data_IF_210277316066
#
_entry.id   IF_210277316066
#
_cell.length_a   1.000
_cell.length_b   1.000
_cell.length_c   1.000
_cell.angle_alpha   90.00
_cell.angle_beta   90.00
_cell.angle_gamma   90.00
#
_symmetry.space_group_name_H-M   'P 1'
#
loop_
_entity.id
_entity.type
_entity.pdbx_description
1 polymer ?
#
# COMPACT_ATOMS: atom_id res chain seq x y z
N UNK A 1 -4.85 29.84 8.22
CA UNK A 1 -4.65 28.27 10.01
C UNK A 1 -4.89 26.94 9.34
N UNK A 2 -3.85 26.38 8.80
CA UNK A 2 -4.09 24.72 8.48
C UNK A 2 -4.91 23.94 9.62
N UNK A 3 -6.47 23.98 9.69
CA UNK A 3 -6.50 23.13 10.63
C UNK A 3 -6.62 21.59 10.09
N UNK A 4 -5.77 20.92 11.11
CA UNK A 4 -5.39 19.65 10.40
C UNK A 4 -6.43 18.83 11.79
N UNK A 5 -6.96 17.56 10.98
CA UNK A 5 -7.85 17.06 11.72
C UNK A 5 -7.46 15.91 12.44
N UNK A 6 -6.67 15.82 13.45
CA UNK A 6 -5.46 15.38 14.59
C UNK A 6 -6.98 14.24 14.97
N UNK A 7 -7.74 13.77 14.84
CA UNK A 7 -8.62 12.74 15.42
C UNK A 7 -8.45 11.58 14.19
N UNK A 8 -8.59 11.88 12.80
CA UNK A 8 -8.57 11.26 11.58
C UNK A 8 -6.46 10.41 11.73
N UNK A 9 -6.11 11.54 12.04
CA UNK A 9 -4.16 10.53 12.10
C UNK A 9 -4.43 9.83 13.13
N UNK A 10 -5.23 10.01 14.48
CA UNK A 10 -5.12 8.39 15.43
C UNK A 10 -5.97 7.30 14.66
N UNK A 11 -7.33 7.92 14.46
CA UNK A 11 -8.02 6.40 13.79
C UNK A 11 -6.79 5.74 12.80
N UNK A 12 -5.87 6.66 11.75
CA UNK A 12 -5.23 5.79 11.35
C UNK A 12 -3.84 5.24 11.90
N UNK A 13 -3.72 5.37 12.80
CA UNK A 13 -2.41 5.06 13.64
C UNK A 13 -2.93 3.93 14.70
N UNK A 14 -4.70 3.76 15.04
CA UNK A 14 -5.27 2.52 15.61
C UNK A 14 -5.66 1.25 14.31
N UNK A 15 -5.50 1.71 12.94
CA UNK A 15 -6.06 0.61 11.87
C UNK A 15 -4.44 0.68 11.44
N UNK A 16 -3.35 0.80 11.51
CA UNK A 16 -2.23 0.30 11.01
C UNK A 16 -1.61 -0.18 12.43
N UNK A 17 -1.95 -0.03 13.85
CA UNK A 17 -1.57 -1.04 14.53
C UNK A 17 -2.24 -2.18 14.67
N UNK A 18 -3.87 -1.96 14.40
CA UNK A 18 -4.71 -3.41 14.40
C UNK A 18 -4.40 -4.72 12.92
N UNK A 19 -3.17 -3.84 11.97
CA UNK A 19 -3.30 -4.39 11.20
C UNK A 19 -2.19 -5.30 11.29
N UNK A 20 -1.07 -4.10 12.21
CA UNK A 20 0.53 -5.04 12.44
C UNK A 20 0.08 -6.10 13.12
N UNK A 21 -0.69 -5.78 14.41
CA UNK A 21 -0.79 -7.03 15.14
C UNK A 21 -2.28 -8.44 14.37
N UNK A 22 -2.62 -7.46 13.63
CA UNK A 22 -3.32 -8.92 13.00
C UNK A 22 -2.84 -9.82 11.89
N UNK A 23 -1.92 -9.62 11.51
CA UNK A 23 -0.97 -9.98 10.48
C UNK A 23 -0.08 -11.15 11.62
N UNK A 24 0.96 -10.51 12.31
CA UNK A 24 1.39 -11.14 13.37
C UNK A 24 0.97 -12.29 14.07
N UNK A 25 -0.44 -12.47 14.77
CA UNK A 25 -1.08 -13.26 15.07
C UNK A 25 -1.55 -14.40 14.09
N UNK A 26 -2.29 -13.65 13.25
CA UNK A 26 -2.34 -14.64 11.94
C UNK A 26 -1.38 -15.43 11.69
N UNK A 27 -0.19 -14.99 11.38
CA UNK A 27 0.86 -15.65 10.79
C UNK A 27 1.32 -17.01 11.76
N UNK A 28 2.02 -15.95 12.95
CA UNK A 28 2.65 -16.86 14.30
C UNK A 28 1.64 -18.23 14.93
N UNK A 29 0.71 -17.86 15.54
CA UNK A 29 -0.07 -18.13 16.29
C UNK A 29 -0.44 -19.74 15.56
N UNK A 30 -0.30 -20.67 16.72
CA UNK A 30 -0.42 -22.18 15.71
C UNK A 30 -2.08 -22.64 15.94
N UNK A 31 -2.33 -23.69 14.66
CA UNK A 31 -3.27 -23.80 14.70
C UNK A 31 -4.36 -23.96 15.69
N UNK A 32 -4.21 -24.78 16.77
CA UNK A 32 -4.75 -25.28 17.58
C UNK A 32 -5.48 -24.34 18.61
N UNK A 33 -4.77 -23.08 18.27
CA UNK A 33 -5.57 -21.73 18.97
C UNK A 33 -6.36 -20.61 18.16
N UNK A 34 -6.15 -21.53 16.90
CA UNK A 34 -7.05 -20.49 15.51
C UNK A 34 -8.64 -20.98 16.05
N UNK A 35 -9.43 -21.10 17.10
CA UNK A 35 -10.75 -21.43 17.33
C UNK A 35 -11.22 -20.73 17.41
N UNK A 36 -12.45 -20.54 16.53
CA UNK A 36 -13.96 -19.48 16.59
C UNK A 36 -14.61 -19.63 17.98
N UNK A 37 -14.57 -21.07 18.17
CA UNK A 37 -15.32 -21.46 20.09
C UNK A 37 -14.59 -20.57 20.88
N UNK A 38 -13.49 -19.87 20.44
CA UNK A 38 -12.85 -19.51 21.59
C UNK A 38 -13.16 -17.83 21.98
N UNK A 39 -13.91 -17.16 22.72
CA UNK A 39 -14.68 -16.15 22.92
C UNK A 39 -13.37 -14.88 22.69
N UNK A 40 -11.72 -15.32 23.07
CA UNK A 40 -10.76 -14.50 22.94
C UNK A 40 -10.75 -14.54 21.95
N UNK A 41 -10.37 -15.57 21.11
CA UNK A 41 -10.27 -15.75 19.73
C UNK A 41 -10.94 -14.93 18.94
N UNK A 42 -12.08 -15.67 18.90
CA UNK A 42 -13.46 -14.76 18.33
C UNK A 42 -13.68 -12.81 18.21
N UNK A 43 -13.17 -12.93 19.24
CA UNK A 43 -13.20 -11.48 19.80
C UNK A 43 -11.95 -10.27 19.19
N UNK A 44 -11.03 -11.52 19.21
CA UNK A 44 -10.03 -10.52 18.71
C UNK A 44 -9.90 -10.40 16.92
N UNK A 45 -10.23 -12.09 16.44
CA UNK A 45 -10.44 -12.22 14.97
C UNK A 45 -11.47 -10.97 14.52
N UNK A 46 -12.54 -10.72 15.15
CA UNK A 46 -13.79 -9.93 15.05
C UNK A 46 -13.36 -8.67 14.31
N UNK A 47 -12.16 -8.24 15.50
CA UNK A 47 -11.82 -6.74 15.01
C UNK A 47 -10.90 -6.69 14.42
N UNK A 48 -9.93 -7.98 14.06
CA UNK A 48 -9.05 -7.40 13.12
C UNK A 48 -9.84 -7.43 11.19
N UNK A 49 -10.97 -8.00 11.66
CA UNK A 49 -11.78 -8.42 10.35
C UNK A 49 -12.27 -6.63 10.33
N UNK A 50 -12.19 -5.81 10.80
CA UNK A 50 -12.83 -4.16 10.89
C UNK A 50 -11.44 -3.17 10.51
N UNK A 51 -10.50 -4.10 9.87
CA UNK A 51 -9.30 -2.80 10.02
C UNK A 51 -9.75 -2.15 8.60
N UNK A 52 -9.32 -3.68 7.78
CA UNK A 52 -9.32 -3.05 6.51
C UNK A 52 -10.57 -1.98 5.96
N UNK A 53 -11.80 -1.89 6.16
CA UNK A 53 -12.73 -1.46 6.14
C UNK A 53 -12.43 0.22 6.83
N UNK A 54 -11.81 0.37 8.07
CA UNK A 54 -11.64 1.63 8.16
C UNK A 54 -10.48 2.41 7.27
N UNK A 55 -9.36 1.26 7.35
CA UNK A 55 -8.10 1.50 6.65
C UNK A 55 -8.57 2.89 5.36
N UNK A 56 -9.47 1.60 4.72
CA UNK A 56 -9.58 2.74 3.14
C UNK A 56 -10.68 3.31 3.38
N UNK A 57 -11.46 3.73 4.12
CA UNK A 57 -12.18 4.73 4.87
C UNK A 57 -11.87 5.37 5.11
N UNK A 58 -11.11 5.84 5.90
CA UNK A 58 -10.02 7.11 6.27
C UNK A 58 -9.24 7.36 5.04
N UNK A 59 -8.44 6.55 4.40
CA UNK A 59 -7.62 6.99 3.29
C UNK A 59 -8.81 7.75 1.45
N UNK A 60 -10.03 7.26 1.86
CA UNK A 60 -11.02 8.14 0.83
C UNK A 60 -10.96 9.33 1.39
N UNK A 61 -11.64 9.34 2.84
CA UNK A 61 -11.70 10.58 3.33
C UNK A 61 -11.16 11.61 3.12
N UNK A 62 -9.48 11.40 3.72
CA UNK A 62 -8.80 12.34 4.16
C UNK A 62 -8.55 12.79 2.32
N UNK A 63 -8.04 12.08 1.56
CA UNK A 63 -8.41 12.36 0.22
C UNK A 63 -9.00 13.12 -0.67
N UNK A 64 -10.53 13.38 -0.21
CA UNK A 64 -11.56 13.78 -0.74
C UNK A 64 -11.20 15.03 -0.15
N UNK A 65 -11.59 15.08 1.24
CA UNK A 65 -11.48 16.61 1.65
C UNK A 65 -10.61 17.58 1.78
N UNK A 66 -9.30 16.93 1.31
CA UNK A 66 -7.86 17.58 0.70
C UNK A 66 -7.70 17.81 -0.56
N UNK A 67 -8.75 17.02 -1.48
CA UNK A 67 -9.00 17.83 -3.16
C UNK A 67 -9.74 18.70 -3.09
N UNK A 68 -10.77 18.47 -2.17
CA UNK A 68 -12.47 19.37 -2.22
C UNK A 68 -11.59 21.14 -2.07
N UNK A 69 -11.10 21.19 -0.60
CA UNK A 69 -10.45 21.85 -0.54
C UNK A 69 -9.08 23.02 -0.78
N UNK A 70 -8.44 22.19 -1.95
CA UNK A 70 -7.60 22.63 -2.96
C UNK A 70 -7.74 22.65 -3.78
N UNK A 71 -9.21 22.21 -4.28
CA UNK A 71 -9.89 22.61 -5.79
C UNK A 71 -10.48 24.17 -5.30
N UNK A 72 -11.08 24.52 -4.32
CA UNK A 72 -11.76 26.04 -3.72
C UNK A 72 -10.56 26.93 -3.90
N UNK A 73 -9.31 26.66 -3.07
CA UNK A 73 -8.30 27.27 -3.41
C UNK A 73 -7.75 27.99 -4.87
N UNK A 74 -7.60 26.62 -5.42
CA UNK A 74 -6.18 27.18 -6.47
C UNK A 74 -7.40 26.81 -8.10
N UNK A 75 -8.78 26.08 -8.10
CA UNK A 75 -9.33 26.50 -9.17
C UNK A 75 -9.52 24.68 -9.26
N UNK A 76 -10.91 23.99 -9.93
CA UNK A 76 -11.29 22.68 -10.01
C UNK A 76 -10.79 22.21 -11.39
N UNK A 77 -10.39 20.86 -11.24
CA UNK A 77 -9.81 20.55 -12.80
C UNK A 77 -7.93 20.21 -12.67
N UNK A 78 -7.57 20.21 -13.27
CA UNK A 78 -6.38 20.09 -13.65
C UNK A 78 -5.25 21.21 -12.72
N UNK A 79 -6.00 22.63 -12.50
CA UNK A 79 -5.32 23.51 -11.80
C UNK A 79 -4.98 22.95 -10.46
N UNK A 80 -5.79 22.24 -9.83
CA UNK A 80 -5.83 21.56 -8.56
C UNK A 80 -4.52 20.82 -8.19
N UNK A 81 -3.30 21.24 -7.31
CA UNK A 81 -2.19 20.68 -7.58
C UNK A 81 -2.45 18.82 -6.89
N UNK A 82 -3.32 18.71 -6.34
CA UNK A 82 -3.80 17.41 -5.63
C UNK A 82 -4.57 16.43 -6.39
N UNK A 83 -4.71 16.77 -7.81
CA UNK A 83 -5.25 15.39 -8.76
C UNK A 83 -3.66 15.07 -9.52
N UNK A 84 -2.61 15.93 -9.46
CA UNK A 84 -1.39 15.05 -10.29
C UNK A 84 -0.95 14.51 -8.70
N UNK A 85 -0.71 15.24 -7.78
CA UNK A 85 -0.28 14.41 -6.38
C UNK A 85 -1.15 13.09 -5.94
N UNK A 86 -2.21 13.27 -6.27
CA UNK A 86 -2.80 12.08 -5.98
C UNK A 86 -3.16 11.31 -6.77
N UNK A 87 -2.77 11.23 -8.25
CA UNK A 87 -3.01 10.13 -9.12
C UNK A 87 -0.91 9.80 -9.03
N UNK A 88 0.39 10.40 -8.82
CA UNK A 88 1.78 9.84 -8.54
C UNK A 88 1.37 9.03 -7.75
N UNK A 89 0.86 9.72 -6.39
CA UNK A 89 0.40 8.96 -5.01
C UNK A 89 -0.31 7.66 -5.55
N UNK A 90 -1.33 7.48 -6.46
CA UNK A 90 -1.52 5.84 -6.46
C UNK A 90 -0.73 5.34 -7.41
N UNK A 91 -0.12 5.64 -8.28
CA UNK A 91 1.41 5.25 -9.37
C UNK A 91 1.93 4.25 -7.99
N UNK A 92 2.13 5.19 -7.16
CA UNK A 92 3.56 5.18 -6.39
C UNK A 92 3.29 3.66 -5.36
N UNK A 93 2.02 3.68 -5.03
CA UNK A 93 1.33 2.86 -4.05
C UNK A 93 1.51 1.39 -5.06
N UNK A 94 1.21 1.37 -5.86
CA UNK A 94 0.84 0.26 -6.95
C UNK A 94 2.29 -0.31 -7.10
N UNK A 95 3.13 0.87 -7.52
CA UNK A 95 4.57 0.00 -7.45
C UNK A 95 5.36 -0.25 -6.11
N UNK A 96 5.01 0.63 -5.58
CA UNK A 96 5.47 -0.55 -3.65
C UNK A 96 4.93 -1.53 -4.10
N UNK A 97 3.77 -1.89 -3.59
CA UNK A 97 3.01 -3.47 -3.80
C UNK A 97 3.63 -4.00 -4.86
N UNK A 98 4.16 -3.89 -6.03
CA UNK A 98 4.28 -5.18 -7.01
C UNK A 98 5.77 -5.18 -6.41
N UNK A 99 6.71 -4.04 -5.96
CA UNK A 99 7.77 -4.38 -5.34
C UNK A 99 8.13 -5.80 -4.23
N UNK A 100 6.64 -5.43 -3.69
CA UNK A 100 7.21 -6.12 -2.18
C UNK A 100 6.45 -7.45 -1.78
N UNK A 101 5.52 -7.89 -3.34
CA UNK A 101 5.16 -8.85 -3.22
C UNK A 101 6.10 -10.23 -4.26
N UNK A 102 6.20 -11.51 -3.48
CA UNK A 102 7.11 -12.47 -4.30
C UNK A 102 6.48 -12.53 -5.54
N UNK A 103 5.12 -12.78 -6.71
CA UNK A 103 4.72 -13.10 -7.46
C UNK A 103 3.75 -11.60 -7.48
N UNK A 104 3.59 -11.19 -8.66
CA UNK A 104 3.14 -10.19 -9.66
C UNK A 104 1.57 -10.34 -9.78
N UNK A 105 1.19 -11.47 -9.46
CA UNK A 105 -0.53 -11.97 -10.16
C UNK A 105 -0.52 -11.79 -8.61
N UNK A 106 -0.32 -11.50 -7.39
CA UNK A 106 -0.84 -11.01 -6.09
C UNK A 106 -0.94 -9.54 -5.99
N UNK A 107 -2.52 -9.61 -5.77
CA UNK A 107 -3.14 -8.43 -5.05
C UNK A 107 -3.13 -7.73 -3.86
N UNK A 108 -2.62 -6.87 -4.08
CA UNK A 108 -2.98 -6.22 -2.02
C UNK A 108 -3.66 -4.71 -1.78
N UNK A 109 -3.59 -4.83 -0.58
CA UNK A 109 -4.31 -3.92 0.14
C UNK A 109 -3.99 -2.51 -0.69
N UNK A 110 -2.47 -2.03 -1.06
CA UNK A 110 -2.10 -1.36 -1.46
C UNK A 110 -2.52 -0.98 -3.13
N UNK A 111 -2.24 -2.16 -4.02
CA UNK A 111 -2.81 -2.12 -5.01
C UNK A 111 -4.06 -1.36 -5.11
N UNK A 112 -5.24 -1.78 -4.26
CA UNK A 112 -6.72 -1.30 -3.80
C UNK A 112 -6.84 -0.14 -3.87
N UNK A 113 -5.58 0.63 -3.06
CA UNK A 113 -5.81 2.03 -2.54
C UNK A 113 -4.99 2.93 -3.62
N UNK A 114 -4.20 2.41 -3.94
CA UNK A 114 -3.65 2.72 -5.25
C UNK A 114 -4.43 3.08 -6.74
N UNK A 115 -5.10 1.97 -6.55
CA UNK A 115 -6.35 2.26 -7.62
C UNK A 115 -7.08 3.15 -7.63
N UNK A 116 -7.81 2.91 -6.50
CA UNK A 116 -9.18 3.36 -5.70
C UNK A 116 -8.46 5.29 -6.18
N UNK A 117 -7.51 5.34 -5.45
CA UNK A 117 -6.66 6.89 -5.81
C UNK A 117 -6.78 7.69 -7.17
N UNK A 118 -6.71 6.62 -7.97
CA UNK A 118 -6.69 7.17 -9.20
C UNK A 118 -8.29 7.41 -9.67
N UNK A 119 -9.13 6.08 -9.77
CA UNK A 119 -10.31 6.51 -10.13
C UNK A 119 -10.86 7.62 -9.40
N UNK A 120 -10.56 8.10 -7.92
CA UNK A 120 -11.52 9.33 -7.43
C UNK A 120 -10.52 10.41 -8.12
N UNK A 121 -9.28 10.41 -8.62
CA UNK A 121 -9.00 11.51 -9.57
C UNK A 121 -9.73 11.58 -10.46
N UNK A 122 -10.29 10.70 -11.39
CA UNK A 122 -10.72 10.05 -12.42
C UNK A 122 -12.45 10.84 -12.20
N UNK A 123 -12.73 10.11 -11.37
CA UNK A 123 -14.70 11.15 -11.23
C UNK A 123 -14.25 12.66 -11.28
N UNK A 124 -13.08 12.77 -9.76
CA UNK A 124 -13.20 14.39 -9.72
C UNK A 124 -13.32 15.35 -10.67
N UNK A 125 -12.21 14.75 -12.00
CA UNK A 125 -12.08 15.66 -13.09
C UNK A 125 -13.08 15.40 -14.14
N UNK A 126 -13.69 14.40 -13.80
CA UNK A 126 -15.47 14.47 -15.04
C UNK A 126 -16.32 14.72 -14.23
N UNK A 127 -16.56 15.01 -13.46
CA UNK A 127 -17.16 16.07 -12.23
C UNK A 127 -17.31 17.45 -12.93
N UNK A 128 -16.10 17.93 -13.08
CA UNK A 128 -15.78 19.28 -13.24
C UNK A 128 -15.81 20.41 -12.28
N UNK A 129 -16.76 21.32 -12.82
CA UNK A 129 -17.63 22.39 -12.37
C UNK A 129 -18.62 22.16 -11.05
N UNK A 130 -19.29 21.16 -11.43
CA UNK A 130 -20.57 20.28 -10.63
C UNK A 130 -19.49 19.75 -9.16
N UNK A 131 -18.83 19.30 -8.82
CA UNK A 131 -17.19 19.14 -7.41
C UNK A 131 -18.53 19.17 -6.14
N UNK A 132 -19.29 20.23 -6.06
CA UNK A 132 -20.08 20.38 -4.95
C UNK A 132 -20.91 19.35 -4.35
N UNK A 133 -21.66 19.41 -5.61
CA UNK A 133 -23.43 19.11 -5.49
C UNK A 133 -23.34 17.22 -6.01
N UNK A 134 -22.60 17.11 -7.06
CA UNK A 134 -22.46 15.72 -7.89
C UNK A 134 -21.62 14.70 -7.13
N UNK A 135 -20.37 15.23 -6.77
CA UNK A 135 -19.69 14.24 -5.81
C UNK A 135 -20.02 13.57 -5.05
N UNK A 136 -20.93 14.40 -4.09
CA UNK A 136 -21.01 13.69 -3.08
C UNK A 136 -22.16 12.33 -3.41
N UNK A 137 -23.26 12.77 -4.27
CA UNK A 137 -23.70 12.03 -4.87
C UNK A 137 -23.28 10.46 -5.72
N UNK A 138 -22.06 10.75 -6.22
CA UNK A 138 -21.62 9.97 -7.38
C UNK A 138 -21.25 9.01 -6.33
N UNK A 139 -20.17 9.12 -5.48
CA UNK A 139 -19.03 8.51 -4.61
C UNK A 139 -20.37 7.63 -3.41
N UNK A 140 -21.30 8.10 -2.89
CA UNK A 140 -22.26 7.50 -2.39
C UNK A 140 -22.86 6.13 -3.04
N UNK A 141 -23.26 6.93 -4.65
CA UNK A 141 -23.69 5.47 -5.20
C UNK A 141 -22.80 4.62 -5.65
N UNK A 142 -21.69 5.10 -6.07
CA UNK A 142 -20.59 3.95 -6.44
C UNK A 142 -20.34 2.90 -4.79
N UNK A 143 -20.81 3.06 -3.92
CA UNK A 143 -20.53 2.53 -3.08
C UNK A 143 -21.75 1.87 -2.46
N UNK A 144 -23.05 2.28 -2.74
CA UNK A 144 -23.97 1.48 -2.90
C UNK A 144 -24.22 0.01 -3.84
N UNK A 145 -24.25 0.49 -5.16
CA UNK A 145 -23.59 -0.40 -6.43
C UNK A 145 -22.61 -1.11 -6.00
N UNK A 146 -21.54 -1.18 -5.85
CA UNK A 146 -20.48 -2.06 -5.24
C UNK A 146 -21.05 -2.82 -3.86
N UNK A 147 -21.68 -2.93 -2.75
CA UNK A 147 -21.99 -3.07 -1.83
C UNK A 147 -23.55 -4.18 -2.18
N UNK A 148 -24.20 -3.58 -3.08
CA UNK A 148 -25.77 -3.96 -2.89
C UNK A 148 -25.28 -5.71 -3.95
N UNK A 149 -24.18 -5.01 -4.97
CA UNK A 149 -24.66 -6.20 -6.39
C UNK A 149 -22.63 -7.01 -6.05
N UNK A 150 -22.46 -7.14 -4.61
CA UNK A 150 -21.29 -7.61 -4.15
C UNK A 150 -21.77 -9.31 -4.28
N UNK A 151 -22.53 -10.03 -4.23
CA UNK A 151 -22.35 -11.59 -4.61
C UNK A 151 -22.64 -11.60 -5.98
N UNK A 152 -23.56 -10.98 -6.92
CA UNK A 152 -23.38 -11.11 -8.59
C UNK A 152 -22.16 -10.83 -8.82
N UNK A 153 -21.23 -10.37 -8.96
CA UNK A 153 -20.11 -9.49 -9.74
C UNK A 153 -19.01 -10.86 -9.06
N UNK A 154 -18.66 -11.57 -7.84
CA UNK A 154 -18.40 -12.51 -7.55
C UNK A 154 -18.41 -13.67 -8.05
N UNK A 155 -19.56 -14.21 -8.91
CA UNK A 155 -19.77 -15.17 -9.44
C UNK A 155 -19.21 -15.06 -10.80
N UNK A 156 -18.62 -13.81 -11.38
CA UNK A 156 -18.50 -13.88 -13.08
C UNK A 156 -17.39 -14.64 -12.76
N UNK A 157 -16.69 -15.31 -14.47
CA UNK A 157 -15.43 -15.72 -14.92
C UNK A 157 -14.82 -14.88 -15.46
N UNK A 158 -13.31 -14.54 -15.24
CA UNK A 158 -12.78 -13.80 -16.45
C UNK A 158 -11.79 -14.42 -17.85
N UNK A 159 -12.61 -15.45 -17.82
CA UNK A 159 -11.11 -16.09 -18.49
C UNK A 159 -10.91 -15.50 -19.84
N UNK A 160 -11.27 -14.65 -20.29
CA UNK A 160 -10.85 -13.65 -21.57
C UNK A 160 -9.89 -12.47 -21.11
N UNK A 161 -9.30 -12.60 -19.71
CA UNK A 161 -8.58 -11.65 -19.48
C UNK A 161 -7.08 -11.97 -18.76
N UNK A 162 -5.73 -11.65 -19.32
CA UNK A 162 -4.77 -11.66 -18.51
C UNK A 162 -4.78 -12.07 -17.23
N UNK A 163 -4.11 -13.16 -16.38
CA UNK A 163 -4.96 -13.23 -14.84
C UNK A 163 -4.21 -11.94 -14.56
N UNK A 164 -3.28 -11.56 -14.63
CA UNK A 164 -2.66 -10.32 -14.21
C UNK A 164 -3.36 -9.01 -13.84
N UNK A 165 -4.17 -9.07 -14.74
CA UNK A 165 -5.54 -8.07 -14.45
C UNK A 165 -6.58 -8.50 -13.97
N UNK A 166 -6.97 -10.05 -14.17
CA UNK A 166 -8.24 -10.79 -13.93
C UNK A 166 -8.36 -11.13 -12.65
N UNK A 167 -7.12 -10.98 -11.55
CA UNK A 167 -6.41 -11.12 -10.20
C UNK A 167 -6.95 -9.62 -9.71
N UNK A 168 -7.05 -8.53 -10.19
CA UNK A 168 -7.71 -7.10 -9.55
C UNK A 168 -8.89 -7.08 -9.58
N UNK A 169 -10.02 -8.24 -10.56
CA UNK A 169 -11.82 -8.41 -9.90
C UNK A 169 -11.70 -9.31 -9.88
N UNK A 170 -12.77 -9.54 -9.13
CA UNK A 170 -13.58 -10.34 -8.19
C UNK A 170 -13.98 -11.66 -9.08
N UNK A 171 -13.60 -12.71 -9.00
CA UNK A 171 -14.27 -13.76 -9.55
C UNK A 171 -13.99 -15.52 -8.92
N UNK A 172 -14.95 -16.39 -9.12
CA UNK A 172 -15.50 -17.34 -8.48
C UNK A 172 -14.13 -18.36 -8.06
N UNK A 173 -13.24 -18.08 -8.74
CA UNK A 173 -12.27 -18.78 -8.36
C UNK A 173 -10.73 -18.04 -8.12
N UNK A 174 -11.04 -17.16 -7.84
CA UNK A 174 -9.83 -16.05 -7.00
C UNK A 174 -9.57 -16.41 -5.73
N UNK A 175 -8.13 -16.41 -5.54
CA UNK A 175 -7.66 -17.01 -4.61
C UNK A 175 -6.93 -15.60 -3.92
N UNK A 176 -7.09 -14.64 -4.48
CA UNK A 176 -6.69 -13.15 -3.81
C UNK A 176 -7.97 -12.55 -3.04
N UNK A 177 -7.88 -12.09 -1.41
CA UNK A 177 -8.53 -11.68 -0.60
C UNK A 177 -8.69 -9.77 -1.28
N UNK A 178 -7.85 -9.30 -1.82
CA UNK A 178 -7.63 -7.78 -2.16
C UNK A 178 -8.28 -7.63 -3.85
N UNK A 179 -9.62 -7.55 -3.87
CA UNK A 179 -9.82 -7.04 -5.25
C UNK A 179 -10.23 -5.73 -5.12
N UNK A 180 -10.26 -5.13 -6.66
CA UNK A 180 -10.94 -3.51 -6.42
C UNK A 180 -12.38 -3.67 -5.93
N UNK A 181 -13.21 -4.73 -6.31
CA UNK A 181 -14.36 -4.91 -5.76
C UNK A 181 -14.18 -5.71 -4.88
N UNK A 182 -14.12 -5.44 -3.79
CA UNK A 182 -15.51 -4.73 -2.79
C UNK A 182 -14.58 -3.13 -2.36
N UNK A 183 -13.73 -3.68 -2.27
CA UNK A 183 -12.39 -2.56 -1.15
C UNK A 183 -13.01 -1.22 -2.11
N UNK A 184 -13.09 -0.67 -2.92
CA UNK A 184 -13.48 0.82 -3.63
C UNK A 184 -14.66 1.09 -2.99
N UNK A 185 -15.61 0.31 -2.72
CA UNK A 185 -17.07 1.35 -2.06
C UNK A 185 -16.55 1.40 -1.13
N UNK A 186 -15.90 0.97 -0.35
CA UNK A 186 -15.45 1.67 1.54
C UNK A 186 -14.32 2.91 1.23
N UNK A 187 -13.73 3.02 -0.32
CA UNK A 187 -13.03 4.40 -0.06
C UNK A 187 -13.89 5.25 -0.87
N UNK A 188 -14.26 5.75 -1.61
CA UNK A 188 -15.83 6.03 -1.88
C UNK A 188 -16.95 6.59 -1.08
N UNK A 189 -16.84 5.39 0.02
CA UNK A 189 -17.67 6.04 1.33
C UNK A 189 -16.85 6.83 1.99
N UNK A 190 -15.47 6.80 1.92
CA UNK A 190 -14.96 7.58 3.13
C UNK A 190 -14.59 9.17 2.43
N UNK A 191 -14.74 9.38 0.79
CA UNK A 191 -14.57 10.17 -0.20
C UNK A 191 -16.18 11.28 0.26
N UNK A 192 -16.97 10.40 0.21
CA UNK A 192 -18.41 10.80 0.47
C UNK A 192 -18.39 11.67 1.92
N UNK A 193 -18.48 10.84 2.87
CA UNK A 193 -18.31 11.03 4.12
C UNK A 193 -17.20 12.56 4.38
N UNK A 194 -15.86 12.32 4.05
CA UNK A 194 -15.01 13.72 3.94
C UNK A 194 -15.44 14.96 2.76
N UNK A 195 -16.45 14.29 1.73
CA UNK A 195 -16.77 15.55 1.15
C UNK A 195 -18.13 16.34 1.55
N UNK A 196 -19.03 15.73 2.89
CA UNK A 196 -19.77 15.87 3.46
C UNK A 196 -19.32 16.91 4.73
N UNK A 197 -18.14 16.28 5.60
CA UNK A 197 -17.71 16.48 6.92
C UNK A 197 -17.02 18.13 6.22
N UNK A 198 -16.31 17.96 4.82
CA UNK A 198 -15.57 19.61 3.84
C UNK A 198 -16.61 20.34 4.15
N UNK A 199 -17.82 19.81 3.18
CA UNK A 199 -18.98 20.96 3.20
C UNK A 199 -19.55 21.58 4.32
N UNK A 200 -19.65 21.05 5.50
CA UNK A 200 -20.41 21.60 6.80
C UNK A 200 -18.83 21.43 7.55
N UNK A 201 -18.37 21.72 7.46
CA UNK A 201 -16.60 22.26 8.01
C UNK A 201 -17.36 23.82 9.15
N UNK A 202 -18.16 24.83 8.78
CA UNK A 202 -17.91 25.73 9.65
C UNK A 202 -19.57 26.05 10.51
N UNK A 203 -20.36 24.55 10.44
CA UNK A 203 -21.17 24.44 11.35
C UNK A 203 -21.00 24.55 12.56
N UNK A 204 -21.39 25.02 13.39
CA UNK A 204 -21.36 25.32 15.26
C UNK A 204 -21.06 23.76 15.54
N UNK A 205 -22.14 23.06 15.25
CA UNK A 205 -22.65 21.83 16.05
C UNK A 205 -22.38 20.29 15.14
N UNK A 206 -21.27 20.51 14.21
CA UNK A 206 -20.94 19.85 13.31
C UNK A 206 -20.49 18.45 14.02
N UNK A 207 -19.52 18.77 15.00
CA UNK A 207 -19.16 17.01 15.59
C UNK A 207 -20.26 16.43 15.98
N UNK A 208 -21.11 16.66 16.76
CA UNK A 208 -21.94 16.16 17.48
C UNK A 208 -23.03 15.80 16.32
N UNK A 209 -23.64 16.18 15.47
CA UNK A 209 -24.44 16.08 14.11
C UNK A 209 -23.67 14.59 13.57
N UNK A 210 -22.57 14.97 13.12
CA UNK A 210 -21.80 13.94 12.65
C UNK A 210 -21.39 12.81 13.57
N UNK A 211 -21.26 12.51 15.24
CA UNK A 211 -21.21 11.66 15.76
C UNK A 211 -22.45 10.52 15.93
N UNK A 212 -23.65 11.72 15.92
CA UNK A 212 -24.65 11.04 15.52
C UNK A 212 -25.34 10.10 14.62
N UNK A 213 -24.53 11.12 13.19
CA UNK A 213 -25.29 10.02 12.39
C UNK A 213 -24.36 8.84 12.34
N UNK A 214 -22.77 8.59 12.72
CA UNK A 214 -22.31 7.80 12.55
C UNK A 214 -23.15 6.63 13.36
N UNK A 215 -23.74 6.90 14.39
CA UNK A 215 -23.89 6.43 15.23
C UNK A 215 -25.44 5.43 14.60
N UNK A 216 -26.16 6.14 14.58
CA UNK A 216 -27.37 6.05 13.70
C UNK A 216 -27.21 4.70 12.81
N UNK A 217 -26.59 5.66 11.39
CA UNK A 217 -26.03 4.64 10.16
C UNK A 217 -25.35 3.18 10.44
N UNK A 218 -24.64 3.62 11.35
CA UNK A 218 -23.36 2.86 12.52
C UNK A 218 -24.77 1.36 12.67
N UNK A 219 -25.72 1.99 13.03
CA UNK A 219 -26.84 0.76 13.72
C UNK A 219 -27.96 0.43 12.81
N UNK A 220 -27.78 1.07 12.01
CA UNK A 220 -28.78 0.68 10.42
C UNK A 220 -27.51 -0.39 10.18
N UNK A 221 -26.51 -0.60 9.90
CA UNK A 221 -25.39 -0.37 8.97
C UNK A 221 -25.19 -2.41 9.50
N UNK A 222 -24.83 -2.19 11.10
CA UNK A 222 -24.27 -2.98 12.01
C UNK A 222 -25.37 -4.02 11.89
N UNK A 223 -26.95 -4.15 12.23
CA UNK A 223 -27.98 -4.44 12.30
C UNK A 223 -28.91 -4.91 10.58
N UNK A 224 -27.57 -4.94 9.51
CA UNK A 224 -28.00 -5.07 8.35
C UNK A 224 -29.11 -6.14 8.03
N UNK A 225 -28.86 -7.61 9.04
CA UNK A 225 -29.75 -8.61 8.46
C UNK A 225 -31.37 -7.93 8.43
N UNK A 226 -31.79 -7.48 10.09
CA UNK A 226 -33.34 -6.37 10.15
C UNK A 226 -33.36 -5.90 9.13
N UNK A 227 -32.34 -5.08 8.89
CA UNK A 227 -32.88 -3.52 7.93
C UNK A 227 -33.24 -4.12 6.31
N UNK A 228 -32.17 -5.13 6.19
CA UNK A 228 -32.60 -5.64 4.39
C UNK A 228 -33.95 -6.99 4.46
N UNK A 229 -34.66 -7.72 5.63
CA UNK A 229 -34.97 -8.32 5.94
C UNK A 229 -36.63 -7.44 5.88
N UNK A 230 -36.27 -6.44 6.75
CA UNK A 230 -37.83 -5.39 6.49
C UNK A 230 -37.63 -4.85 5.01
N UNK A 231 -36.39 -4.65 4.14
CA UNK A 231 -37.30 -3.98 3.03
C UNK A 231 -37.45 -5.25 2.19
N UNK A 232 -36.93 -6.29 2.52
CA UNK A 232 -37.57 -7.90 1.44
C UNK A 232 -39.04 -8.12 1.61
N UNK A 233 -39.40 -7.66 2.99
CA UNK A 233 -40.96 -7.79 3.76
C UNK A 233 -41.82 -6.77 2.63
N UNK A 234 -41.10 -5.22 2.30
CA UNK A 234 -41.50 -4.40 2.23
C UNK A 234 -41.83 -4.13 0.43
N UNK A 235 -41.03 -5.02 -0.45
CA UNK A 235 -40.76 -4.82 -1.42
C UNK A 235 -41.07 -5.99 -2.44
N UNK A 236 -40.91 -7.32 -1.50
CA UNK A 236 -40.76 -8.79 -2.15
C UNK A 236 -39.43 -8.89 -3.01
N UNK A 237 -38.89 -8.04 -3.14
CA UNK A 237 -37.38 -8.07 -4.20
C UNK A 237 -36.36 -9.02 -3.38
N UNK A 238 -36.03 -10.51 -3.77
CA UNK A 238 -35.44 -11.75 -3.76
C UNK A 238 -34.18 -10.94 -3.15
N UNK A 239 -33.43 -10.19 -3.91
CA UNK A 239 -32.44 -9.72 -3.69
C UNK A 239 -31.93 -9.49 -2.24
N UNK A 240 -32.62 -8.82 -1.68
CA UNK A 240 -32.78 -7.87 -0.53
C UNK A 240 -32.92 -9.26 0.70
N UNK A 241 -33.36 -10.27 0.25
CA UNK A 241 -33.34 -11.58 1.58
C UNK A 241 -31.86 -12.47 1.75
N UNK A 242 -31.50 -12.10 0.10
CA UNK A 242 -29.94 -12.42 -0.44
C UNK A 242 -28.81 -11.69 0.63
N UNK A 243 -29.36 -10.01 0.52
CA UNK A 243 -28.58 -9.26 1.22
C UNK A 243 -28.59 -9.32 2.41
N UNK A 244 -29.56 -9.37 3.31
CA UNK A 244 -30.08 -9.63 4.64
C UNK A 244 -28.66 -10.96 5.08
N UNK A 245 -28.85 -11.64 4.37
CA UNK A 245 -27.94 -13.14 5.24
C UNK A 245 -26.59 -12.82 4.55
N UNK A 246 -26.37 -12.81 3.55
CA UNK A 246 -24.86 -12.24 3.33
C UNK A 246 -24.29 -10.85 2.83
N UNK A 247 -24.80 -9.99 4.22
CA UNK A 247 -24.96 -8.46 3.30
C UNK A 247 -22.98 -8.23 4.45
N UNK A 248 -22.19 -9.19 4.26
CA UNK A 248 -20.97 -8.39 5.51
C UNK A 248 -20.28 -7.42 5.35
N UNK A 249 -20.61 -6.52 4.19
CA UNK A 249 -19.92 -5.44 3.63
C UNK A 249 -20.74 -4.95 5.01
N UNK A 250 -21.70 -4.43 4.34
CA UNK A 250 -22.95 -3.69 5.36
C UNK A 250 -22.47 -3.80 6.94
N UNK A 251 -22.31 -4.64 7.11
CA UNK A 251 -22.22 -5.29 9.07
C UNK A 251 -20.59 -4.27 9.35
N UNK A 252 -19.81 -4.58 8.31
CA UNK A 252 -18.45 -4.00 8.64
C UNK A 252 -18.49 -2.52 8.39
N UNK A 253 -19.34 -2.10 7.58
CA UNK A 253 -19.79 -0.68 7.54
C UNK A 253 -19.71 -0.37 8.58
N UNK A 254 -21.04 -0.59 9.38
CA UNK A 254 -21.36 -0.51 10.65
C UNK A 254 -20.36 -0.41 11.59
N UNK A 255 -19.60 -1.72 11.77
CA UNK A 255 -18.52 -1.56 12.46
C UNK A 255 -17.66 -0.42 12.72
N UNK A 256 -17.37 -0.01 11.28
CA UNK A 256 -16.45 1.25 10.86
C UNK A 256 -16.96 2.45 11.19
N UNK A 257 -18.48 2.56 11.04
CA UNK A 257 -18.66 4.35 11.16
C UNK A 257 -19.17 4.40 12.68
N UNK A 258 -18.83 3.11 13.59
CA UNK A 258 -18.81 2.91 15.11
C UNK A 258 -17.28 3.31 15.49
N UNK A 259 -16.72 2.76 14.97
CA UNK A 259 -15.07 2.93 14.97
C UNK A 259 -14.97 4.62 14.76
N UNK A 260 -15.14 5.02 13.91
CA UNK A 260 -15.26 6.25 13.72
C UNK A 260 -16.09 7.50 14.48
N UNK A 261 -16.53 6.70 15.01
CA UNK A 261 -17.86 7.48 16.44
C UNK A 261 -17.18 7.81 17.63
N UNK A 262 -16.72 6.53 17.76
CA UNK A 262 -15.72 6.22 19.08
C UNK A 262 -14.67 7.32 19.38
N UNK A 263 -14.14 7.36 17.93
CA UNK A 263 -12.82 7.94 17.56
C UNK A 263 -12.82 9.55 17.45
N UNK A 264 -14.08 10.07 17.09
CA UNK A 264 -14.97 11.57 16.90
C UNK A 264 -15.35 11.93 18.18
N UNK A 265 -16.00 11.52 18.85
CA UNK A 265 -16.41 11.48 20.81
C UNK A 265 -14.71 11.97 21.49
N UNK A 266 -13.64 11.01 20.81
CA UNK A 266 -12.45 10.66 21.92
C UNK A 266 -11.53 11.91 21.41
N UNK A 267 -12.02 12.37 20.60
CA UNK A 267 -10.61 13.40 19.57
C UNK A 267 -10.41 14.81 20.81
N UNK A 268 -10.73 15.17 22.30
CA UNK A 268 -10.38 16.12 22.57
C UNK A 268 -9.55 15.62 23.90
N UNK A 269 -9.45 14.09 23.81
CA UNK A 269 -8.16 13.21 24.54
C UNK A 269 -7.41 12.76 24.19
N UNK A 270 -7.93 12.37 22.60
CA UNK A 270 -6.56 11.90 21.63
C UNK A 270 -5.74 13.02 21.13
N UNK A 271 -5.41 13.24 22.18
CA UNK A 271 -4.23 14.55 21.76
C UNK A 271 -2.90 14.31 21.78
N UNK A 272 -2.45 12.48 22.22
CA UNK A 272 -1.38 12.45 22.09
C UNK A 272 -0.14 12.25 20.62
N UNK A 273 0.86 13.28 20.84
CA UNK A 273 1.93 13.62 19.36
C UNK A 273 2.50 12.40 18.93
N UNK A 274 2.60 11.43 19.65
CA UNK A 274 2.78 9.96 19.57
C UNK A 274 1.93 9.05 18.25
N UNK A 275 0.86 9.26 18.59
CA UNK A 275 -0.50 8.79 17.99
C UNK A 275 -0.55 9.24 16.39
N UNK A 276 -0.49 10.56 16.69
CA UNK A 276 -0.43 11.29 15.11
C UNK A 276 0.32 11.27 14.63
N UNK A 277 1.78 10.99 15.10
CA UNK A 277 3.35 10.80 14.13
C UNK A 277 3.10 9.07 13.35
N UNK A 278 2.79 8.15 14.37
CA UNK A 278 2.20 6.88 14.23
C UNK A 278 1.59 6.78 12.42
N UNK A 279 -0.09 7.70 12.71
CA UNK A 279 -1.19 7.87 11.61
C UNK A 279 -0.04 8.32 9.79
N UNK A 280 0.45 9.56 10.86
CA UNK A 280 1.40 10.26 9.30
C UNK A 280 2.47 9.51 8.82
N UNK A 281 3.31 8.12 9.19
CA UNK A 281 3.71 7.24 9.03
C UNK A 281 3.25 5.73 8.36
N UNK A 282 2.52 6.12 8.09
CA UNK A 282 1.86 4.71 7.59
C UNK A 282 2.61 3.89 6.38
N UNK A 283 2.53 4.17 5.20
CA UNK A 283 3.37 3.84 4.49
C UNK A 283 4.74 2.86 5.13
N UNK A 284 5.56 3.73 5.73
CA UNK A 284 6.80 3.24 6.12
C UNK A 284 7.11 2.26 7.22
N UNK A 285 5.95 2.62 7.63
CA UNK A 285 5.38 1.44 8.81
C UNK A 285 4.93 -0.24 8.10
N UNK A 286 4.22 0.33 6.53
CA UNK A 286 3.38 -1.04 6.01
C UNK A 286 4.72 -1.26 5.53
N UNK A 287 5.81 -0.86 4.54
CA UNK A 287 7.03 -1.20 4.26
C UNK A 287 7.83 -2.00 5.14
N UNK A 288 7.70 -1.40 6.35
CA UNK A 288 8.66 -2.38 7.55
C UNK A 288 8.25 -3.81 7.93
N UNK A 289 6.65 -3.45 8.10
CA UNK A 289 6.04 -4.62 8.47
C UNK A 289 6.05 -5.90 7.73
N UNK A 290 6.32 -5.34 6.73
CA UNK A 290 6.12 -6.45 5.37
C UNK A 290 7.71 -6.86 5.15
N UNK A 291 9.18 -6.03 5.28
CA UNK A 291 9.64 -6.51 5.29
C UNK A 291 10.47 -7.44 6.61
N UNK A 292 9.94 -7.35 8.07
CA UNK A 292 10.04 -7.89 9.02
C UNK A 292 9.26 -9.50 9.53
N UNK A 293 8.27 -9.43 9.00
CA UNK A 293 7.26 -10.22 9.35
C UNK A 293 6.80 -10.87 7.62
N UNK A 294 6.96 -10.76 6.66
CA UNK A 294 6.67 -11.78 5.53
C UNK A 294 7.84 -11.10 3.94
N UNK A 295 8.44 -12.61 3.49
CA UNK A 295 8.33 -12.79 2.26
C UNK A 295 8.69 -11.93 1.27
N UNK A 296 9.84 -10.16 1.34
CA UNK A 296 10.59 -9.82 0.93
C UNK A 296 11.69 -10.26 0.46
N UNK A 297 12.45 -10.85 1.84
CA UNK A 297 13.43 -11.32 2.24
C UNK A 297 13.66 -12.78 2.22
N UNK A 298 13.16 -13.90 1.98
CA UNK A 298 13.74 -15.18 2.15
C UNK A 298 14.76 -15.03 3.25
N UNK A 299 14.68 -16.46 4.25
CA UNK A 299 15.28 -16.48 5.50
C UNK A 299 15.59 -15.62 6.18
N UNK A 300 15.08 -14.26 6.80
CA UNK A 300 14.71 -13.30 7.36
C UNK A 300 13.88 -12.99 7.53
N UNK A 301 12.88 -13.52 8.05
CA UNK A 301 11.54 -12.89 8.27
C UNK A 301 11.11 -14.16 9.18
N UNK A 302 10.00 -13.36 10.29
CA UNK A 302 9.99 -13.58 11.32
C UNK A 302 9.02 -15.55 11.57
N UNK A 303 7.90 -15.06 9.88
CA UNK A 303 7.14 -16.15 9.60
C UNK A 303 7.65 -17.19 9.29
N UNK A 304 9.18 -17.03 8.46
CA UNK A 304 10.04 -18.16 8.37
C UNK A 304 10.88 -19.03 9.55
N UNK A 305 10.86 -18.65 10.95
CA UNK A 305 11.36 -18.96 12.30
C UNK A 305 9.73 -19.77 12.91
N UNK A 306 9.00 -18.98 12.66
CA UNK A 306 7.62 -19.05 13.31
C UNK A 306 6.21 -19.55 13.06
N UNK A 307 6.48 -19.69 11.78
CA UNK A 307 5.34 -20.58 11.08
C UNK A 307 4.52 -21.02 12.17
N UNK A 308 2.81 -20.74 11.72
CA UNK A 308 2.01 -21.47 12.87
C UNK A 308 2.29 -21.92 14.30
N UNK A 309 3.84 -21.50 15.05
CA UNK A 309 4.24 -22.11 16.11
C UNK A 309 4.41 -21.21 17.46
N UNK A 310 3.48 -20.41 17.68
CA UNK A 310 3.73 -19.54 18.93
C UNK A 310 2.36 -20.23 19.74
N UNK A 311 2.27 -20.55 20.94
CA UNK A 311 0.92 -20.29 22.11
C UNK A 311 0.50 -18.49 22.19
N UNK A 312 -0.30 -19.08 22.61
CA UNK A 312 -1.25 -17.66 22.75
C UNK A 312 -0.53 -16.80 23.58
N UNK A 313 0.07 -16.75 24.79
CA UNK A 313 1.07 -16.20 25.75
C UNK A 313 2.08 -15.27 25.14
N UNK A 314 2.84 -16.24 23.88
CA UNK A 314 3.68 -16.06 23.29
C UNK A 314 3.38 -14.98 22.29
N UNK A 315 2.28 -15.66 21.57
CA UNK A 315 1.53 -14.81 20.09
C UNK A 315 1.23 -13.26 20.80
N UNK A 316 0.76 -13.04 21.78
CA UNK A 316 0.08 -11.55 22.50
C UNK A 316 1.44 -10.84 22.36
N UNK A 317 1.86 -11.07 23.64
CA UNK A 317 3.85 -10.49 23.63
C UNK A 317 4.79 -10.49 22.69
N UNK A 318 4.48 -11.28 22.19
CA UNK A 318 5.69 -10.99 20.47
C UNK A 318 4.80 -10.03 19.23
N UNK A 319 3.27 -9.63 19.38
CA UNK A 319 2.47 -9.20 18.79
C UNK A 319 2.66 -7.49 19.44
N UNK A 320 3.07 -7.59 20.31
CA UNK A 320 3.32 -6.07 21.48
C UNK A 320 4.64 -5.56 20.80
N UNK A 321 5.95 -6.30 21.13
CA UNK A 321 7.06 -6.15 21.10
C UNK A 321 7.24 -6.10 19.27
N UNK A 322 6.38 -6.62 18.30
CA UNK A 322 6.36 -6.52 16.88
C UNK A 322 5.62 -5.23 16.18
N UNK A 323 4.35 -4.73 17.03
CA UNK A 323 3.76 -3.41 16.81
C UNK A 323 5.22 -2.20 17.16
N UNK A 324 5.47 -2.62 18.58
CA UNK A 324 6.34 -1.19 18.79
C UNK A 324 7.52 -1.18 18.07
N UNK A 325 8.30 -2.43 17.66
CA UNK A 325 9.37 -2.33 16.89
C UNK A 325 9.22 -1.63 15.50
N UNK A 326 8.27 -2.28 15.24
CA UNK A 326 8.08 -1.50 13.38
C UNK A 326 7.74 -0.17 13.77
N UNK A 327 6.78 0.14 14.25
CA UNK A 327 6.71 1.93 14.65
C UNK A 327 8.09 2.69 14.68
N UNK A 328 8.90 1.90 15.89
CA UNK A 328 10.03 2.65 16.24
C UNK A 328 11.46 2.84 15.37
N UNK A 329 11.23 1.61 14.37
CA UNK A 329 12.06 1.45 13.56
C UNK A 329 11.58 2.37 12.52
N UNK A 330 10.34 2.64 12.04
CA UNK A 330 9.92 3.53 11.21
C UNK A 330 10.20 5.29 11.29
N UNK A 331 10.26 5.35 12.56
CA UNK A 331 10.39 6.62 13.14
C UNK A 331 11.86 6.94 12.78
N UNK A 332 13.19 6.08 13.24
CA UNK A 332 14.24 5.91 12.90
C UNK A 332 14.70 6.34 11.37
N UNK A 333 13.70 5.51 10.14
CA UNK A 333 13.93 5.43 9.21
C UNK A 333 13.40 6.66 8.32
N UNK A 334 12.74 7.52 9.40
CA UNK A 334 11.93 9.02 8.83
C UNK A 334 13.42 9.65 9.06
N UNK A 335 13.95 9.47 10.32
CA UNK A 335 14.74 10.58 10.83
C UNK A 335 16.16 10.74 9.69
N UNK A 336 16.09 9.14 9.45
CA UNK A 336 17.69 9.02 8.49
C UNK A 336 17.19 9.45 7.32
N UNK A 337 16.37 9.28 6.53
CA UNK A 337 15.51 9.29 5.28
C UNK A 337 16.12 11.50 5.21
N UNK A 338 14.92 12.02 5.96
CA UNK A 338 15.20 12.87 6.15
C UNK A 338 16.93 13.58 6.48
N UNK A 339 17.41 13.10 7.35
CA UNK A 339 19.00 13.61 7.29
C UNK A 339 19.35 13.47 5.89
N UNK A 340 19.48 12.20 5.23
CA UNK A 340 20.16 11.77 3.83
C UNK A 340 19.37 13.00 2.84
N UNK A 341 18.24 13.22 2.38
CA UNK A 341 17.93 14.51 1.69
C UNK A 341 18.41 15.52 2.54
N UNK A 342 18.41 16.24 3.51
CA UNK A 342 18.85 17.66 3.11
C UNK A 342 20.30 17.62 3.20
N UNK A 343 21.50 16.62 3.44
CA UNK A 343 22.07 16.04 3.49
C UNK A 343 22.55 16.41 1.62
N UNK A 344 22.43 15.15 0.82
CA UNK A 344 22.38 14.67 0.01
C UNK A 344 21.59 15.34 -1.54
N UNK A 345 20.58 15.59 -1.24
CA UNK A 345 19.46 16.17 -2.08
C UNK A 345 19.00 17.42 -2.47
N UNK A 346 19.94 18.41 -1.28
CA UNK A 346 19.38 19.75 -1.03
C UNK A 346 20.38 20.26 -2.19
N UNK A 347 21.22 19.84 -2.41
CA UNK A 347 22.85 21.06 -3.30
C UNK A 347 23.07 20.84 -4.66
N UNK A 348 22.62 19.31 -5.53
CA UNK A 348 22.82 19.84 -6.74
C UNK A 348 22.21 18.65 -7.54
N UNK A 349 21.37 17.64 -7.29
CA UNK A 349 20.46 16.46 -8.15
C UNK A 349 19.39 17.07 -8.76
N UNK A 350 19.18 18.01 -9.56
CA UNK A 350 18.05 18.45 -10.40
C UNK A 350 16.63 17.00 -10.12
N UNK A 351 15.54 17.51 -9.34
CA UNK A 351 14.72 16.60 -9.55
C UNK A 351 14.62 16.00 -11.34
N UNK A 352 14.87 16.41 -12.17
CA UNK A 352 14.41 15.20 -12.96
C UNK A 352 15.75 14.13 -13.34
N UNK A 353 16.80 14.60 -12.84
CA UNK A 353 18.36 13.29 -12.64
C UNK A 353 17.31 12.15 -11.50
N UNK A 354 17.15 12.29 -10.66
CA UNK A 354 16.27 11.95 -9.50
C UNK A 354 15.18 10.74 -10.49
N UNK A 355 14.05 11.61 -10.95
CA UNK A 355 13.01 11.01 -11.62
C UNK A 355 14.04 9.86 -12.63
N UNK A 356 14.92 10.31 -13.48
CA UNK A 356 15.74 9.62 -14.68
C UNK A 356 16.62 8.43 -13.47
N UNK A 357 17.03 8.43 -12.36
CA UNK A 357 18.02 7.13 -11.82
C UNK A 357 16.69 6.86 -11.42
N UNK A 358 15.63 7.05 -10.46
CA UNK A 358 14.54 6.32 -10.31
C UNK A 358 13.74 5.05 -11.50
N UNK A 359 14.01 5.95 -12.42
CA UNK A 359 12.88 5.20 -13.87
C UNK A 359 14.06 3.85 -14.28
N UNK A 360 15.25 4.12 -13.99
CA UNK A 360 16.51 3.44 -14.43
C UNK A 360 16.32 2.42 -12.93
N UNK A 361 16.90 2.60 -11.80
CA UNK A 361 16.20 1.33 -10.97
C UNK A 361 15.06 0.92 -11.00
N UNK A 362 13.69 1.32 -11.60
CA UNK A 362 12.39 0.86 -12.02
C UNK A 362 12.59 -0.02 -12.82
N UNK A 363 13.20 0.13 -14.35
CA UNK A 363 13.85 -0.43 -15.15
C UNK A 363 14.70 -1.70 -15.18
N UNK A 364 15.44 -1.64 -14.76
CA UNK A 364 16.43 -2.82 -13.99
C UNK A 364 15.61 -3.59 -12.88
N UNK A 365 14.94 -3.24 -12.31
CA UNK A 365 14.30 -3.61 -10.96
C UNK A 365 13.63 -4.64 -11.83
N UNK A 366 12.55 -4.02 -12.76
CA UNK A 366 11.18 -4.48 -13.14
C UNK A 366 11.73 -5.80 -14.04
N UNK A 367 13.30 -5.07 -15.19
CA UNK A 367 13.35 -6.44 -16.03
C UNK A 367 13.88 -7.47 -15.08
N UNK A 368 14.84 -7.50 -14.10
CA UNK A 368 14.86 -8.58 -12.81
C UNK A 368 13.72 -9.24 -12.46
N UNK A 369 13.01 -8.22 -11.67
CA UNK A 369 11.14 -9.21 -11.77
C UNK A 369 10.66 -9.61 -13.01
N UNK A 370 11.06 -9.46 -14.01
CA UNK A 370 10.14 -10.04 -15.02
C UNK A 370 10.99 -11.47 -15.71
N UNK A 371 12.17 -11.29 -15.53
CA UNK A 371 12.96 -12.04 -15.54
C UNK A 371 13.20 -13.78 -14.55
N UNK A 372 12.93 -13.36 -13.51
CA UNK A 372 12.18 -14.04 -12.23
C UNK A 372 10.85 -14.66 -12.28
N UNK A 373 10.09 -14.04 -12.66
CA UNK A 373 8.57 -14.35 -13.21
C UNK A 373 8.41 -15.25 -14.55
N UNK A 374 9.34 -15.14 -15.18
CA UNK A 374 9.90 -16.05 -16.17
C UNK A 374 10.07 -17.66 -15.60
N UNK A 375 10.94 -17.16 -14.66
CA UNK A 375 11.62 -18.25 -14.11
C UNK A 375 10.41 -19.38 -13.27
N UNK A 376 9.85 -18.94 -12.16
CA UNK A 376 8.84 -19.34 -11.42
C UNK A 376 7.62 -19.76 -12.16
N UNK A 377 7.54 -19.40 -13.60
CA UNK A 377 6.61 -20.17 -14.97
C UNK A 377 7.33 -21.92 -15.16
N UNK A 378 8.89 -21.51 -15.04
CA UNK A 378 9.42 -22.37 -15.60
C UNK A 378 9.33 -23.79 -15.07
N UNK A 379 9.34 -23.54 -13.90
CA UNK A 379 9.09 -24.87 -12.40
C UNK A 379 10.29 -25.78 -12.30
N UNK A 380 11.19 -25.45 -11.71
CA UNK A 380 12.06 -25.90 -11.11
C UNK A 380 12.79 -25.70 -9.85
N UNK A 381 13.12 -27.18 -9.31
CA UNK A 381 13.42 -27.28 -7.30
C UNK A 381 13.89 -25.97 -6.95
N UNK A 382 13.25 -25.98 -5.60
CA UNK A 382 13.49 -25.08 -4.38
C UNK A 382 14.75 -24.94 -3.62
N UNK A 383 15.64 -25.73 -4.13
CA UNK A 383 17.84 -26.17 -3.64
C UNK A 383 18.00 -24.69 -4.48
N UNK A 384 17.61 -24.35 -6.06
CA UNK A 384 18.41 -23.60 -6.94
C UNK A 384 17.95 -22.55 -6.25
N UNK A 385 17.14 -21.91 -5.41
CA UNK A 385 16.86 -20.53 -5.13
C UNK A 385 17.87 -20.21 -4.02
N UNK A 386 18.01 -20.58 -3.48
CA UNK A 386 19.24 -20.49 -2.23
C UNK A 386 20.50 -19.67 -2.79
N UNK A 387 21.15 -21.03 -3.40
CA UNK A 387 22.34 -20.00 -4.27
C UNK A 387 21.99 -18.71 -4.91
N UNK A 388 21.20 -18.52 -5.71
CA UNK A 388 20.67 -17.34 -5.97
C UNK A 388 19.87 -16.11 -5.15
N UNK A 389 19.35 -16.49 -4.39
CA UNK A 389 19.07 -15.36 -2.96
C UNK A 389 20.27 -14.44 -2.92
N UNK A 390 21.65 -15.37 -2.94
CA UNK A 390 22.69 -14.08 -2.69
C UNK A 390 22.35 -12.78 -3.80
N UNK A 391 22.43 -13.37 -4.99
CA UNK A 391 22.37 -12.70 -5.96
C UNK A 391 21.17 -11.99 -6.09
N UNK A 392 20.37 -11.93 -5.47
CA UNK A 392 19.06 -11.26 -5.19
C UNK A 392 19.16 -9.64 -4.14
N UNK A 393 19.59 -10.18 -3.46
CA UNK A 393 20.40 -9.00 -2.41
C UNK A 393 21.90 -8.09 -3.11
N UNK A 394 22.92 -9.30 -3.32
CA UNK A 394 24.21 -9.04 -3.75
C UNK A 394 23.99 -7.25 -5.23
N UNK A 395 22.84 -8.20 -5.74
CA UNK A 395 23.01 -7.09 -7.12
C UNK A 395 22.47 -5.82 -6.44
N UNK A 396 21.38 -5.63 -6.17
CA UNK A 396 20.70 -4.39 -5.92
C UNK A 396 21.62 -3.66 -4.75
N UNK A 397 22.41 -4.13 -3.55
CA UNK A 397 23.29 -3.73 -2.34
C UNK A 397 24.72 -2.86 -3.05
N UNK A 398 25.22 -3.88 -4.17
CA UNK A 398 26.63 -3.66 -5.23
C UNK A 398 26.13 -2.29 -5.89
N UNK A 399 24.83 -2.75 -6.48
CA UNK A 399 24.42 -1.29 -7.61
C UNK A 399 24.37 -0.11 -6.71
N UNK A 400 23.45 0.00 -5.24
CA UNK A 400 23.74 1.10 -4.42
C UNK A 400 24.76 1.87 -3.37
N UNK A 401 25.89 0.62 -3.70
CA UNK A 401 27.29 0.78 -3.24
C UNK A 401 27.76 1.54 -4.15
N UNK A 402 28.00 0.85 -5.74
CA UNK A 402 28.57 1.54 -6.69
C UNK A 402 28.08 3.24 -6.49
N UNK A 403 26.79 3.09 -6.75
CA UNK A 403 26.09 4.66 -6.45
C UNK A 403 26.64 5.62 -5.59
N UNK A 404 26.82 5.35 -4.74
CA UNK A 404 27.39 5.87 -3.40
C UNK A 404 28.80 6.68 -3.37
N UNK A 405 29.65 5.19 -3.71
CA UNK A 405 30.61 5.35 -4.03
C UNK A 405 31.13 6.83 -5.44
N UNK A 406 30.29 6.38 -5.82
CA UNK A 406 30.62 7.69 -7.37
C UNK A 406 30.06 8.62 -6.73
N UNK A 407 28.74 9.01 -5.89
CA UNK A 407 28.43 10.35 -5.30
C UNK A 407 29.67 10.80 -4.45
N UNK A 408 30.41 9.97 -4.21
CA UNK A 408 31.72 10.61 -3.25
C UNK A 408 33.21 10.96 -3.97
N UNK A 409 32.81 10.97 -5.57
CA UNK A 409 33.60 11.21 -6.46
C UNK A 409 34.95 10.27 -6.15
N UNK A 410 34.67 9.04 -5.61
CA UNK A 410 35.64 7.66 -5.97
C UNK A 410 35.96 7.27 -7.05
N UNK A 411 36.89 6.51 -7.72
CA UNK A 411 37.05 6.04 -8.95
C UNK A 411 36.57 4.52 -8.56
N UNK A 412 36.89 4.28 -7.06
CA UNK A 412 36.32 3.19 -6.87
C UNK A 412 35.09 2.41 -7.17
N UNK A 413 34.11 2.70 -7.81
CA UNK A 413 32.52 2.54 -8.42
C UNK A 413 32.69 1.41 -9.29
N UNK A 414 33.86 0.93 -9.68
CA UNK A 414 33.91 -0.43 -10.00
C UNK A 414 34.19 -1.66 -9.55
N UNK A 415 34.32 -1.45 -8.40
CA UNK A 415 34.70 -2.46 -7.16
C UNK A 415 33.79 -3.38 -7.34
N UNK A 416 32.36 -2.81 -6.83
CA UNK A 416 31.04 -3.63 -6.69
C UNK A 416 30.52 -4.28 -8.06
N UNK A 417 30.93 -3.39 -9.35
CA UNK A 417 30.50 -4.55 -10.32
C UNK A 417 31.63 -5.87 -10.74
N UNK A 418 32.81 -5.32 -10.05
CA UNK A 418 34.06 -6.51 -10.51
C UNK A 418 33.78 -7.36 -9.58
N UNK A 419 33.38 -7.12 -8.30
CA UNK A 419 32.98 -8.19 -7.59
C UNK A 419 31.88 -9.47 -8.15
N UNK A 420 30.72 -8.67 -8.19
CA UNK A 420 29.77 -9.29 -8.63
C UNK A 420 30.13 -10.17 -10.26
N UNK A 421 30.44 -9.62 -11.22
CA UNK A 421 31.33 -10.70 -12.19
C UNK A 421 32.25 -11.72 -11.94
N UNK A 422 33.06 -11.39 -10.88
CA UNK A 422 33.28 -12.37 -10.57
C UNK A 422 32.62 -13.76 -9.58
N UNK A 423 32.15 -13.47 -9.30
CA UNK A 423 31.07 -13.85 -8.34
C UNK A 423 30.13 -14.89 -9.34
N UNK A 424 29.53 -13.97 -10.17
CA UNK A 424 28.81 -14.78 -11.26
C UNK A 424 29.45 -15.63 -12.18
N UNK A 425 30.91 -15.11 -12.53
CA UNK A 425 31.89 -16.26 -13.73
C UNK A 425 32.19 -17.41 -12.22
N UNK A 426 32.45 -17.45 -11.18
CA UNK A 426 32.60 -18.32 -10.19
C UNK A 426 31.42 -19.18 -9.61
N UNK A 427 30.25 -18.74 -9.74
CA UNK A 427 29.35 -19.78 -9.49
C UNK A 427 28.17 -19.99 -10.86
N UNK A 428 27.84 -19.36 -11.99
CA UNK A 428 28.09 -19.40 -13.00
C UNK A 428 28.25 -20.31 -13.80
N UNK A 429 29.60 -20.74 -14.19
CA UNK A 429 30.47 -21.13 -14.77
C UNK A 429 31.16 -21.81 -14.01
N UNK A 430 31.28 -22.64 -12.93
CA UNK A 430 32.32 -23.44 -12.49
C UNK A 430 31.04 -24.47 -12.13
N UNK A 431 29.94 -24.42 -11.10
CA UNK A 431 28.85 -24.90 -10.70
C UNK A 431 27.55 -25.23 -11.53
N UNK A 432 27.44 -24.62 -13.45
CA UNK A 432 26.46 -24.63 -13.43
C UNK A 432 26.67 -24.96 -15.33
N UNK A 433 27.17 -26.24 -15.22
CA UNK A 433 27.45 -27.08 -16.27
C UNK A 433 26.42 -27.28 -16.91
N UNK A 434 25.14 -27.16 -16.50
CA UNK A 434 24.07 -27.70 -17.58
C UNK A 434 23.36 -26.05 -18.09
N UNK A 435 23.85 -25.23 -17.99
CA UNK A 435 22.54 -24.53 -18.60
C UNK A 435 23.90 -23.07 -18.68
N UNK A 436 24.73 -23.22 -19.45
CA UNK A 436 25.73 -21.72 -20.04
C UNK A 436 25.07 -20.32 -20.00
N UNK A 437 24.31 -20.62 -21.16
CA UNK A 437 23.54 -19.81 -21.92
C UNK A 437 22.97 -18.39 -20.44
N UNK A 438 22.41 -19.62 -19.57
CA UNK A 438 21.83 -18.57 -18.45
C UNK A 438 22.87 -17.40 -17.84
N UNK A 439 23.96 -17.45 -17.48
CA UNK A 439 24.93 -17.42 -17.10
C UNK A 439 25.34 -16.07 -18.00
N UNK A 440 25.46 -15.91 -18.95
CA UNK A 440 25.59 -15.31 -20.70
C UNK A 440 24.83 -14.54 -20.53
N UNK A 441 23.37 -14.60 -20.31
CA UNK A 441 22.29 -13.42 -20.51
C UNK A 441 22.41 -12.67 -19.34
N UNK A 442 22.52 -12.83 -18.17
CA UNK A 442 22.74 -12.44 -16.67
C UNK A 442 23.94 -11.11 -16.60
N UNK A 443 25.04 -12.11 -17.13
CA UNK A 443 26.41 -11.32 -17.76
C UNK A 443 25.82 -10.00 -18.63
N UNK A 444 25.39 -10.17 -19.21
CA UNK A 444 25.46 -9.48 -19.98
C UNK A 444 24.02 -8.09 -20.07
N UNK A 445 23.32 -8.41 -19.56
CA UNK A 445 22.01 -7.46 -18.67
C UNK A 445 23.02 -6.36 -17.82
N UNK A 446 23.72 -7.53 -16.60
CA UNK A 446 24.59 -6.52 -16.04
C UNK A 446 25.61 -5.68 -16.73
N UNK A 447 25.92 -6.16 -17.74
CA UNK A 447 27.28 -5.53 -18.20
C UNK A 447 26.42 -3.94 -19.11
N UNK A 448 25.09 -4.42 -19.66
CA UNK A 448 24.42 -3.24 -20.54
C UNK A 448 23.84 -2.29 -19.45
N UNK A 449 23.38 -2.79 -17.77
CA UNK A 449 23.43 -1.36 -17.01
C UNK A 449 24.48 -0.97 -16.53
N UNK A 450 25.35 -1.43 -16.30
CA UNK A 450 27.11 -0.68 -15.38
C UNK A 450 27.10 0.10 -17.09
N UNK A 451 27.49 -0.29 -18.56
CA UNK A 451 27.28 0.67 -19.07
C UNK A 451 26.61 2.00 -19.69
N UNK A 452 25.43 1.56 -19.54
CA UNK A 452 24.43 2.50 -19.49
C UNK A 452 24.32 3.86 -18.61
N UNK A 453 25.25 3.36 -17.75
CA UNK A 453 25.19 4.22 -15.92
C UNK A 453 26.86 4.87 -16.21
N UNK A 454 27.78 4.51 -17.02
CA UNK A 454 29.06 4.82 -17.14
C UNK A 454 28.66 5.97 -18.16
N UNK A 455 28.33 5.39 -19.49
CA UNK A 455 27.55 6.86 -20.20
C UNK A 455 27.34 8.06 -19.87
N UNK A 456 25.97 7.85 -18.71
CA UNK A 456 25.49 8.77 -18.53
C UNK A 456 26.46 9.70 -17.14
N UNK A 457 27.05 8.35 -16.74
CA UNK A 457 28.13 9.22 -15.75
C UNK A 457 29.09 10.23 -16.64
N UNK A 458 29.35 10.02 -17.93
CA UNK A 458 30.62 10.58 -18.75
C UNK A 458 29.74 12.01 -19.10
N UNK A 459 28.55 11.63 -19.60
CA UNK A 459 27.48 12.78 -20.15
C UNK A 459 27.45 14.20 -18.94
N UNK A 460 27.89 13.45 -17.73
CA UNK A 460 27.23 14.12 -16.54
C UNK A 460 28.21 15.57 -16.49
N UNK A 461 29.42 14.71 -16.42
CA UNK A 461 30.79 15.09 -16.22
C UNK A 461 31.52 16.05 -17.18
N UNK A 462 30.97 15.91 -18.67
CA UNK A 462 30.77 17.01 -19.62
C UNK A 462 29.90 18.06 -19.11
N UNK A 463 28.78 17.68 -19.21
CA UNK A 463 27.90 18.80 -18.81
C UNK A 463 28.14 19.74 -17.44
N UNK A 464 29.05 19.40 -16.52
CA UNK A 464 29.17 20.04 -15.16
C UNK A 464 30.89 20.60 -15.49
N UNK A 465 31.35 20.52 -16.39
CA UNK A 465 32.70 20.28 -16.78
C UNK A 465 32.22 22.21 -17.78
N UNK A 466 31.44 21.86 -18.47
CA UNK A 466 30.61 23.40 -19.42
C UNK A 466 29.73 24.17 -18.59
N UNK A 467 29.13 23.97 -17.43
CA UNK A 467 28.58 24.43 -16.60
C UNK A 467 29.65 25.36 -15.71
N UNK A 468 30.46 24.87 -15.18
CA UNK A 468 31.73 25.30 -14.65
C UNK A 468 32.79 26.28 -15.59
N UNK A 469 32.51 26.46 -17.09
CA UNK A 469 33.30 27.19 -17.78
C UNK A 469 32.36 28.61 -18.12
N UNK A 470 31.53 28.72 -18.11
CA UNK A 470 30.17 29.96 -17.57
C UNK A 470 30.22 30.70 -16.17
N UNK A 471 31.27 30.26 -15.45
CA UNK A 471 30.71 31.12 -14.42
C UNK A 471 32.37 32.07 -14.45
N UNK A 472 32.51 33.26 -14.18
CA UNK A 472 33.56 34.06 -14.29
C UNK A 472 34.14 33.79 -12.80
N UNK A 473 35.66 33.73 -12.84
CA UNK A 473 36.64 33.38 -11.84
C UNK A 473 36.57 34.45 -10.81
#
# INVERSE_FOLDING_TARGET
MKQRLIFIDVIRAYAICMMLQGHFITALLAEPYCDENNIYYHIWHYFTGITAPVFLTISGFIFTFLLIREGERSGIGLKNPRVIKGFHRGIMLIAVACLLRKSIFFVDILHCIGLALIIMVGIYLLIGKHVRHVLPIVLISITLLLFIFNETYNQYEYSWLPEVIANYLPHKNNTNFFTIFPWLGFVTLGGFIGSMFYYNHKAKHLYLIFTILLIVFGCIFHFQFHTFHFLYELTGWEHFDTLSRKGFLFLRTGDMLWTFAVFVMLRNILTAPFLQRIGQNTLSIYIIHCLVLNQVIPMFNLDFFFHKSLNPIQAIIGAIFFVVGVVVLSFYYHKIYKYIKERYFAESMSRKMVYKLFTVLFISFFSFIITNAIYTLSGEDYSAVVSYSILYYLLPAAFVASILLFLKKRSLFWIPYSILCFYILTEGFINGWNNPLRSIYLLVAITVGYGILGVLITFYFKRLREKKSYLPK
#
